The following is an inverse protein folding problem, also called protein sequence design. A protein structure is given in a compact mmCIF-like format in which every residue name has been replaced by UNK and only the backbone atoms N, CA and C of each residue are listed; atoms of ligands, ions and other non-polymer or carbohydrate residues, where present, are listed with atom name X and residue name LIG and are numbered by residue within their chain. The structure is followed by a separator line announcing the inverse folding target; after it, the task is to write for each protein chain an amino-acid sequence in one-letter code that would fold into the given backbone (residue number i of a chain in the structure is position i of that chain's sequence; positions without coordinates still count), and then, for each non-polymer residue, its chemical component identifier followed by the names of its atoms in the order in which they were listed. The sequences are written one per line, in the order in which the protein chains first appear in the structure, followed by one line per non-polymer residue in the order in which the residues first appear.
data_IF_462014383139
#
_entry.id   IF_462014383139
#
_cell.length_a   1.000
_cell.length_b   1.000
_cell.length_c   1.000
_cell.angle_alpha   90.00
_cell.angle_beta   90.00
_cell.angle_gamma   90.00
#
_symmetry.space_group_name_H-M   'P 1'
#
loop_
_entity.id
_entity.type
_entity.pdbx_description
1 polymer ?
#
# COMPACT_ATOMS: atom_id res chain seq x y z
N UNK A 1 -86.94 -26.64 24.71
CA UNK A 1 -85.82 -27.28 25.44
C UNK A 1 -84.92 -28.54 25.56
N UNK A 2 -84.34 -28.17 24.45
CA UNK A 2 -83.39 -27.37 24.05
C UNK A 2 -81.92 -27.92 24.70
N UNK A 3 -81.37 -28.85 24.44
CA UNK A 3 -80.42 -29.13 24.33
C UNK A 3 -79.88 -30.15 23.07
N UNK A 4 -79.44 -29.94 22.08
CA UNK A 4 -78.22 -29.31 21.42
C UNK A 4 -76.86 -30.24 21.70
N UNK A 5 -77.34 -31.33 21.08
CA UNK A 5 -76.33 -32.53 20.58
C UNK A 5 -75.24 -30.77 19.46
N UNK A 6 -74.46 -30.68 20.28
CA UNK A 6 -73.10 -29.74 20.29
C UNK A 6 -71.81 -30.66 19.98
N UNK A 7 -72.11 -31.10 18.70
CA UNK A 7 -70.88 -31.94 17.90
C UNK A 7 -69.77 -30.80 18.08
N UNK A 8 -68.92 -31.41 18.51
CA UNK A 8 -67.20 -30.36 18.82
C UNK A 8 -66.60 -30.11 17.16
N UNK A 9 -67.06 -28.91 17.77
CA UNK A 9 -66.60 -28.26 16.49
C UNK A 9 -65.21 -28.37 16.02
N UNK A 10 -65.21 -28.89 14.81
CA UNK A 10 -63.90 -29.15 14.48
C UNK A 10 -62.57 -27.88 14.51
N UNK A 11 -61.69 -27.89 16.02
CA UNK A 11 -61.00 -26.94 16.17
C UNK A 11 -60.07 -26.76 15.05
N UNK A 12 -59.73 -25.38 14.47
CA UNK A 12 -58.97 -25.12 13.56
C UNK A 12 -57.71 -25.83 13.96
N UNK A 13 -57.14 -26.61 12.58
CA UNK A 13 -56.18 -27.41 12.61
C UNK A 13 -55.15 -25.88 12.66
N UNK A 14 -54.44 -25.75 13.81
CA UNK A 14 -53.65 -25.20 13.94
C UNK A 14 -52.35 -25.76 12.38
N UNK A 15 -53.13 -25.08 11.12
CA UNK A 15 -51.46 -25.31 10.60
C UNK A 15 -50.62 -24.58 11.24
N UNK A 16 -49.93 -25.57 12.07
CA UNK A 16 -48.51 -25.29 12.27
C UNK A 16 -47.96 -24.89 11.00
N UNK A 17 -48.05 -23.32 10.62
CA UNK A 17 -46.92 -23.10 9.73
C UNK A 17 -45.59 -23.67 10.21
N UNK A 18 -45.20 -24.93 9.81
CA UNK A 18 -43.40 -24.74 10.23
C UNK A 18 -43.22 -23.52 9.45
N UNK A 19 -42.48 -22.89 9.86
CA UNK A 19 -41.52 -22.58 10.04
C UNK A 19 -40.30 -23.94 10.26
N UNK A 20 -40.44 -24.69 8.95
CA UNK A 20 -39.79 -25.07 8.41
C UNK A 20 -38.51 -24.56 9.08
N UNK A 21 -37.64 -24.53 10.49
CA UNK A 21 -36.58 -23.95 10.44
C UNK A 21 -35.63 -24.20 9.43
N UNK A 22 -34.78 -23.35 8.67
CA UNK A 22 -34.02 -23.56 8.13
C UNK A 22 -33.22 -24.13 8.83
N UNK A 23 -32.86 -25.41 7.68
CA UNK A 23 -32.30 -26.33 8.72
C UNK A 23 -30.57 -25.43 9.01
N UNK A 24 -29.84 -25.98 10.27
CA UNK A 24 -28.77 -25.01 10.99
C UNK A 24 -27.79 -25.46 9.78
N UNK A 25 -27.61 -26.09 9.04
CA UNK A 25 -26.49 -26.30 7.77
C UNK A 25 -26.96 -25.37 6.60
N UNK A 26 -28.05 -25.37 6.20
CA UNK A 26 -28.30 -23.77 5.04
C UNK A 26 -27.85 -22.43 5.77
N UNK A 27 -28.30 -22.14 7.12
CA UNK A 27 -27.70 -20.95 7.73
C UNK A 27 -26.10 -21.07 7.68
N UNK A 28 -25.24 -21.95 8.10
CA UNK A 28 -23.92 -22.15 8.34
C UNK A 28 -23.26 -21.98 6.35
N UNK A 29 -23.98 -22.31 5.54
CA UNK A 29 -23.40 -23.00 4.65
C UNK A 29 -23.70 -20.85 3.74
N UNK A 30 -25.37 -20.65 4.00
CA UNK A 30 -25.15 -19.31 3.59
C UNK A 30 -24.06 -18.28 4.33
N UNK A 31 -23.27 -18.34 5.29
CA UNK A 31 -22.80 -17.42 6.55
C UNK A 31 -21.36 -17.76 5.71
N UNK A 32 -20.78 -19.03 5.23
CA UNK A 32 -20.15 -19.09 5.22
C UNK A 32 -19.79 -18.69 3.54
N UNK A 33 -20.48 -18.52 2.53
CA UNK A 33 -20.25 -17.92 1.09
C UNK A 33 -20.58 -16.58 1.62
N UNK A 34 -21.04 -16.12 2.36
CA UNK A 34 -21.50 -14.11 2.89
C UNK A 34 -20.02 -14.15 3.02
N UNK A 35 -19.03 -14.67 3.97
CA UNK A 35 -17.54 -14.39 4.51
C UNK A 35 -16.91 -14.80 3.09
N UNK A 36 -16.92 -15.46 2.23
CA UNK A 36 -15.86 -15.42 1.15
C UNK A 36 -16.49 -14.67 0.23
N UNK A 37 -17.81 -14.11 -0.23
CA UNK A 37 -17.92 -13.17 -0.29
C UNK A 37 -17.07 -11.79 0.34
N UNK A 38 -17.11 -11.57 1.28
CA UNK A 38 -16.82 -10.68 1.90
C UNK A 38 -15.07 -10.44 1.68
N UNK A 39 -14.66 -11.51 1.88
CA UNK A 39 -13.59 -11.88 1.83
C UNK A 39 -12.24 -11.66 0.54
N UNK A 40 -13.32 -11.81 -0.82
CA UNK A 40 -13.22 -11.26 -2.63
C UNK A 40 -13.49 -9.86 -2.34
N UNK A 41 -14.64 -9.44 -1.90
CA UNK A 41 -14.52 -8.13 -1.83
C UNK A 41 -13.40 -7.08 -1.39
N UNK A 42 -13.06 -7.65 -0.14
CA UNK A 42 -11.49 -7.28 0.58
C UNK A 42 -10.49 -7.32 -0.21
N UNK A 43 -10.02 -8.33 -1.04
CA UNK A 43 -9.04 -8.27 -1.98
C UNK A 43 -8.99 -7.40 -3.20
N UNK A 44 -10.45 -7.72 -3.90
CA UNK A 44 -10.56 -6.24 -4.89
C UNK A 44 -10.62 -5.00 -4.51
N UNK A 45 -10.70 -4.17 -3.47
CA UNK A 45 -10.79 -3.32 -2.90
C UNK A 45 -9.19 -2.75 -3.10
N UNK A 46 -8.33 -4.20 -2.22
CA UNK A 46 -6.77 -3.89 -2.21
C UNK A 46 -6.12 -3.62 -3.33
N UNK A 47 -7.02 -4.20 -4.08
CA UNK A 47 -6.07 -4.13 -5.39
C UNK A 47 -6.68 -2.94 -6.12
N UNK A 48 -7.78 -2.52 -5.98
CA UNK A 48 -8.04 -1.37 -6.26
C UNK A 48 -7.71 -0.06 -6.30
N UNK A 49 -7.41 -0.41 -4.90
CA UNK A 49 -6.39 1.14 -4.10
C UNK A 49 -5.20 0.73 -4.65
N UNK A 50 -4.40 -0.32 -4.79
CA UNK A 50 -2.99 -0.55 -5.37
C UNK A 50 -2.95 0.01 -7.11
N UNK A 51 -3.68 -0.28 -8.11
CA UNK A 51 -4.02 -0.07 -9.01
C UNK A 51 -4.25 1.25 -9.13
N UNK A 52 -5.32 2.07 -8.87
CA UNK A 52 -5.53 3.44 -8.61
C UNK A 52 -3.65 4.44 -8.02
N UNK A 53 -2.97 3.69 -6.94
CA UNK A 53 -2.19 4.42 -6.63
C UNK A 53 -0.78 4.16 -7.43
N UNK A 54 -1.14 3.24 -8.19
CA UNK A 54 0.52 3.00 -8.93
C UNK A 54 -0.22 4.06 -10.56
N UNK A 55 -1.16 4.34 -10.86
CA UNK A 55 -1.69 4.81 -11.94
C UNK A 55 -1.31 6.49 -11.66
N UNK A 56 -1.94 7.04 -10.11
CA UNK A 56 -1.48 8.01 -9.66
C UNK A 56 0.01 8.38 -9.90
N UNK A 57 0.49 7.07 -9.22
CA UNK A 57 2.50 7.17 -9.44
C UNK A 57 3.38 7.64 -10.50
N UNK A 58 2.15 7.27 -11.95
CA UNK A 58 2.88 6.80 -13.07
C UNK A 58 2.82 8.15 -13.56
N UNK A 59 2.60 8.96 -13.29
CA UNK A 59 2.77 10.60 -14.19
C UNK A 59 3.79 10.89 -12.86
N UNK A 60 3.92 11.10 -12.05
CA UNK A 60 4.87 10.93 -11.08
C UNK A 60 6.06 10.67 -11.48
N UNK A 61 6.30 9.31 -11.20
CA UNK A 61 7.26 8.37 -11.67
C UNK A 61 8.40 9.00 -12.95
N UNK A 62 7.21 9.54 -14.36
CA UNK A 62 8.05 10.00 -15.02
C UNK A 62 8.45 11.52 -14.87
N UNK A 63 8.38 12.31 -14.11
CA UNK A 63 8.93 13.23 -13.30
C UNK A 63 10.13 12.97 -12.64
N UNK A 64 10.26 12.60 -11.99
CA UNK A 64 11.04 11.51 -10.75
C UNK A 64 11.96 11.28 -11.63
N UNK A 65 11.88 10.27 -13.15
CA UNK A 65 12.72 9.49 -13.71
C UNK A 65 13.35 10.95 -14.02
N UNK A 66 12.94 11.80 -14.75
CA UNK A 66 13.59 13.04 -15.61
C UNK A 66 14.35 13.88 -14.67
N UNK A 67 14.06 14.28 -13.47
CA UNK A 67 14.07 14.85 -12.58
C UNK A 67 15.34 13.86 -12.15
N UNK A 68 15.76 12.99 -11.96
CA UNK A 68 16.80 12.09 -11.64
C UNK A 68 17.84 12.55 -12.50
N UNK A 69 17.36 12.13 -13.34
CA UNK A 69 18.42 12.42 -14.71
C UNK A 69 18.84 13.47 -15.03
N UNK A 70 18.64 15.00 -14.64
CA UNK A 70 18.85 15.89 -14.67
C UNK A 70 19.77 16.13 -13.73
N UNK A 71 19.61 15.66 -12.55
CA UNK A 71 20.11 15.93 -11.40
C UNK A 71 21.25 14.86 -11.29
N UNK A 72 21.60 13.67 -12.01
CA UNK A 72 23.01 13.24 -12.27
C UNK A 72 23.50 13.92 -13.35
N UNK A 73 22.98 14.44 -14.19
CA UNK A 73 23.67 15.28 -15.14
C UNK A 73 24.67 16.15 -14.76
N UNK A 74 23.74 17.51 -14.10
CA UNK A 74 24.10 18.28 -13.06
C UNK A 74 25.36 17.72 -11.87
N UNK A 75 25.00 16.83 -11.40
CA UNK A 75 26.68 16.75 -10.25
C UNK A 75 27.52 16.00 -11.15
N UNK A 76 27.59 16.06 -12.36
CA UNK A 76 29.21 15.06 -13.34
C UNK A 76 29.39 16.76 -13.66
N UNK A 77 28.21 17.40 -14.09
CA UNK A 77 29.07 19.00 -14.73
C UNK A 77 29.48 19.75 -13.36
N UNK A 78 29.04 19.49 -12.39
CA UNK A 78 29.05 20.28 -11.01
C UNK A 78 31.00 19.91 -10.80
N UNK A 79 31.14 18.59 -10.74
CA UNK A 79 32.37 17.83 -10.31
C UNK A 79 33.24 18.65 -11.67
N UNK A 80 33.03 18.54 -12.57
CA UNK A 80 33.72 18.96 -14.10
C UNK A 80 34.22 20.10 -14.21
N UNK A 81 32.92 21.07 -13.57
CA UNK A 81 32.93 23.02 -13.35
C UNK A 81 33.73 23.18 -12.41
N UNK A 82 34.51 22.39 -11.00
CA UNK A 82 34.58 22.25 -10.17
C UNK A 82 36.26 22.24 -10.50
N UNK A 83 36.35 20.78 -11.17
CA UNK A 83 37.77 20.76 -11.45
C UNK A 83 38.64 21.53 -12.26
N UNK A 84 37.49 22.03 -13.54
CA UNK A 84 38.07 23.01 -14.35
C UNK A 84 38.67 24.19 -13.39
N UNK A 85 37.44 25.19 -12.65
CA UNK A 85 37.85 25.88 -11.64
C UNK A 85 39.22 25.89 -11.19
N UNK A 86 39.24 24.59 -10.03
CA UNK A 86 40.26 24.94 -9.46
C UNK A 86 41.66 24.45 -10.00
N UNK A 87 42.05 24.06 -11.39
CA UNK A 87 42.75 23.46 -12.26
C UNK A 87 43.97 24.51 -12.11
N UNK A 88 43.31 26.10 -12.69
CA UNK A 88 44.37 27.01 -12.71
C UNK A 88 44.84 27.71 -11.33
N UNK A 89 44.03 27.43 -10.61
CA UNK A 89 44.98 27.69 -9.31
C UNK A 89 45.94 26.94 -8.41
N UNK A 90 45.41 25.26 -8.53
CA UNK A 90 46.12 24.15 -7.79
C UNK A 90 47.25 23.69 -8.76
N UNK A 91 46.93 23.37 -10.22
CA UNK A 91 47.15 22.31 -10.94
C UNK A 91 46.20 21.33 -10.64
N UNK A 92 46.24 20.77 -12.39
CA UNK A 92 44.79 19.65 -12.23
C UNK A 92 45.01 18.53 -11.55
N UNK A 93 46.15 17.81 -11.48
CA UNK A 93 46.24 16.84 -10.27
C UNK A 93 45.59 17.14 -8.51
N UNK A 94 46.26 17.90 -8.20
CA UNK A 94 45.40 18.51 -7.01
C UNK A 94 44.05 18.94 -6.94
N UNK A 95 43.59 19.30 -7.73
CA UNK A 95 42.16 19.80 -7.96
C UNK A 95 41.69 18.66 -7.98
N UNK A 96 41.70 17.45 -8.49
CA UNK A 96 41.36 16.41 -8.85
C UNK A 96 41.06 15.84 -7.69
N UNK A 97 41.85 15.62 -6.62
CA UNK A 97 42.21 15.23 -5.12
C UNK A 97 40.71 15.66 -4.07
N UNK A 98 41.04 16.81 -4.27
CA UNK A 98 40.48 17.81 -3.40
C UNK A 98 38.70 17.57 -3.72
N UNK A 99 38.39 17.72 -4.76
CA UNK A 99 36.72 17.63 -5.40
C UNK A 99 36.61 16.14 -5.11
N UNK A 100 37.65 15.07 -5.00
CA UNK A 100 36.94 13.56 -5.18
C UNK A 100 36.89 13.64 -3.50
N UNK A 101 37.87 14.63 -2.46
CA UNK A 101 38.01 14.32 -0.63
C UNK A 101 36.21 14.65 -0.76
N UNK A 102 36.03 16.05 -1.04
CA UNK A 102 35.27 16.93 -0.95
C UNK A 102 33.45 16.19 -1.11
N UNK A 103 33.19 15.50 -2.56
CA UNK A 103 32.03 15.21 -2.78
C UNK A 103 32.22 13.84 -1.65
N UNK A 104 32.89 13.14 -1.53
CA UNK A 104 32.75 11.71 -1.01
C UNK A 104 32.51 12.13 0.55
N UNK A 105 33.32 12.96 0.87
CA UNK A 105 32.95 13.80 2.26
C UNK A 105 31.54 14.34 2.70
N UNK A 106 30.82 14.59 1.38
CA UNK A 106 29.36 15.04 1.32
C UNK A 106 28.44 13.97 1.31
N UNK A 107 28.95 13.09 0.24
CA UNK A 107 27.96 12.07 0.04
C UNK A 107 27.82 10.74 1.27
N UNK A 108 29.20 10.67 2.17
CA UNK A 108 29.24 9.99 3.51
C UNK A 108 28.19 10.86 4.39
N UNK A 109 28.21 12.69 4.86
CA UNK A 109 27.10 12.83 5.03
C UNK A 109 25.84 12.24 5.15
N UNK A 110 25.43 12.86 3.86
CA UNK A 110 24.31 12.48 3.47
C UNK A 110 23.72 11.50 3.37
N UNK A 111 24.80 10.35 3.15
CA UNK A 111 24.01 8.69 3.38
C UNK A 111 24.39 8.27 4.22
N UNK A 112 25.08 9.29 5.90
CA UNK A 112 24.75 8.45 7.51
C UNK A 112 23.33 8.81 7.62
N UNK A 113 23.33 10.57 7.30
CA UNK A 113 21.82 11.50 7.48
C UNK A 113 20.57 10.20 7.04
N UNK A 114 20.58 9.98 5.97
CA UNK A 114 19.37 8.85 5.08
C UNK A 114 19.23 7.82 6.18
N UNK A 115 20.41 7.12 6.37
CA UNK A 115 20.77 5.61 7.08
C UNK A 115 20.26 5.85 8.21
N UNK A 116 20.06 6.99 9.12
CA UNK A 116 19.60 7.08 10.16
C UNK A 116 18.28 7.52 10.13
N UNK A 117 16.95 8.19 8.90
CA UNK A 117 16.20 8.27 8.85
C UNK A 117 15.52 6.43 8.60
N UNK A 118 15.95 5.74 7.64
CA UNK A 118 15.47 4.79 7.36
C UNK A 118 15.47 3.58 8.35
N UNK A 119 16.69 4.02 9.36
CA UNK A 119 16.47 3.01 10.04
C UNK A 119 15.53 3.17 11.28
N UNK A 120 15.16 4.40 11.60
CA UNK A 120 14.09 4.63 12.42
C UNK A 120 12.72 4.19 11.77
N UNK A 121 12.04 4.49 10.58
CA UNK A 121 11.33 3.53 9.68
C UNK A 121 11.30 1.93 9.30
N UNK A 122 12.31 1.71 9.63
CA UNK A 122 12.57 0.01 9.46
C UNK A 122 12.59 -0.56 10.95
N UNK A 123 12.61 0.07 11.68
CA UNK A 123 12.14 -0.21 13.38
C UNK A 123 11.32 -1.23 13.56
N UNK A 124 11.67 -2.86 12.54
CA UNK A 124 10.71 -4.27 12.72
C UNK A 124 11.25 -4.72 13.40
N UNK A 125 11.96 -4.60 14.38
CA UNK A 125 13.32 -5.17 15.03
C UNK A 125 13.47 -4.71 16.57
N UNK A 126 12.81 -3.74 17.35
CA UNK A 126 12.78 -3.87 18.54
C UNK A 126 10.89 -3.78 18.97
#
# INVERSE_FOLDING_TARGET
MAEQDREPEPRPERTDERHDDESLGVLLGRLIEDAKGLGQAELDYYRALAISKIDEARNSLWMGAAAASLMMAASIALVVGSVLTLSPLVGPGFATLIVVVLTFGLAWLLGTRAWRTIKRILGLLE
#
